data_IF_896082019760
#
_entry.id   IF_896082019760
#
_cell.length_a   1.000
_cell.length_b   1.000
_cell.length_c   1.000
_cell.angle_alpha   90.00
_cell.angle_beta   90.00
_cell.angle_gamma   90.00
#
_symmetry.space_group_name_H-M   'P 1'
#
loop_
_entity.id
_entity.type
_entity.pdbx_description
1 polymer ?
#
# COMPACT_ATOMS: atom_id res chain seq x y z
N UNK A 1 -14.25 5.53 -21.58
CA UNK A 1 -14.83 4.68 -20.52
C UNK A 1 -13.93 4.96 -18.84
N UNK A 2 -15.16 5.58 -17.69
CA UNK A 2 -14.61 6.12 -16.89
C UNK A 2 -15.05 5.24 -15.87
N UNK A 3 -14.03 4.20 -15.23
CA UNK A 3 -14.36 3.50 -14.36
C UNK A 3 -15.09 4.05 -12.96
N UNK A 4 -15.98 3.30 -12.52
CA UNK A 4 -17.37 3.01 -11.16
C UNK A 4 -16.47 3.52 -10.30
N UNK A 5 -15.02 3.30 -9.92
CA UNK A 5 -14.71 3.24 -8.37
C UNK A 5 -13.90 4.24 -8.64
N UNK A 6 -14.02 5.63 -7.47
CA UNK A 6 -13.03 6.61 -8.24
C UNK A 6 -11.95 5.97 -6.73
N UNK A 7 -10.60 5.92 -7.33
CA UNK A 7 -9.37 5.64 -6.34
C UNK A 7 -8.74 7.19 -6.32
N UNK A 8 -8.12 6.96 -5.07
CA UNK A 8 -8.07 8.21 -4.34
C UNK A 8 -6.06 8.38 -4.15
N UNK A 9 -5.77 7.12 -4.15
CA UNK A 9 -4.47 6.64 -3.75
C UNK A 9 -3.67 5.77 -4.94
N UNK A 10 -2.02 5.93 -5.25
CA UNK A 10 -1.01 5.33 -6.12
C UNK A 10 -0.06 4.91 -5.24
N UNK A 11 0.21 3.73 -5.34
CA UNK A 11 0.86 2.70 -4.90
C UNK A 11 1.95 2.52 -5.70
N UNK A 12 2.96 2.86 -5.58
CA UNK A 12 4.49 3.45 -6.17
C UNK A 12 5.52 2.07 -5.16
N UNK A 13 5.89 1.34 -6.27
CA UNK A 13 7.68 0.06 -5.65
C UNK A 13 8.51 1.19 -5.74
N UNK A 14 8.91 1.20 -4.30
CA UNK A 14 10.20 2.09 -4.12
C UNK A 14 11.31 1.05 -4.02
N UNK A 15 11.08 0.18 -3.20
CA UNK A 15 12.61 -0.83 -2.89
C UNK A 15 11.89 -2.54 -3.15
N UNK A 16 13.00 -3.18 -3.80
CA UNK A 16 12.46 -4.63 -3.66
C UNK A 16 13.61 -5.34 -2.52
N UNK A 17 13.63 -5.80 -1.20
CA UNK A 17 14.64 -6.39 -0.73
C UNK A 17 14.79 -8.05 -1.24
N UNK A 18 14.32 -8.58 -2.19
CA UNK A 18 14.44 -9.91 -2.94
C UNK A 18 13.54 -11.09 -2.06
N UNK A 19 13.10 -10.55 -0.53
CA UNK A 19 12.39 -11.19 0.06
C UNK A 19 10.80 -10.33 0.16
N UNK A 20 10.24 -9.11 0.81
CA UNK A 20 9.26 -8.51 0.22
C UNK A 20 10.06 -6.75 0.01
N UNK A 21 8.78 -6.10 -0.68
CA UNK A 21 8.58 -5.07 -1.45
C UNK A 21 8.09 -3.72 -0.83
N UNK A 22 8.32 -2.83 -1.12
CA UNK A 22 8.22 -1.03 -0.49
C UNK A 22 7.97 -0.36 -1.39
N UNK A 23 6.66 0.18 -0.73
CA UNK A 23 5.79 1.04 -1.82
C UNK A 23 5.51 2.38 -0.72
N UNK A 24 5.73 3.25 -1.83
CA UNK A 24 4.88 4.51 -1.69
C UNK A 24 3.79 4.90 -1.83
N UNK A 25 2.89 5.23 -1.01
CA UNK A 25 1.36 5.71 -1.13
C UNK A 25 1.42 7.44 -1.29
N UNK A 26 0.88 7.70 -2.40
CA UNK A 26 0.79 9.22 -2.47
C UNK A 26 -0.33 9.40 -2.75
N UNK A 27 -0.91 10.51 -3.28
CA UNK A 27 -1.54 11.14 -3.68
C UNK A 27 -2.11 11.17 -4.69
N UNK A 28 -3.21 10.62 -5.42
CA UNK A 28 -3.40 10.31 -6.77
C UNK A 28 -3.67 12.37 -7.47
N UNK A 29 -4.22 12.80 -6.37
CA UNK A 29 -4.54 13.88 -7.04
C UNK A 29 -3.12 14.99 -6.87
N UNK A 30 -2.80 14.50 -5.80
CA UNK A 30 -1.49 15.92 -5.70
C UNK A 30 0.17 15.36 -5.76
N UNK A 31 0.49 14.28 -6.09
CA UNK A 31 1.54 13.06 -6.47
C UNK A 31 2.62 13.11 -4.99
N UNK A 32 2.16 13.84 -4.03
CA UNK A 32 2.82 13.84 -2.42
C UNK A 32 2.59 12.39 -1.77
N UNK A 33 4.08 12.06 -1.54
CA UNK A 33 3.71 10.92 -0.45
C UNK A 33 3.07 11.21 0.92
N UNK A 34 2.12 9.94 1.22
CA UNK A 34 0.99 9.88 2.27
C UNK A 34 1.68 9.38 3.13
N UNK A 35 2.20 7.68 3.04
CA UNK A 35 2.87 6.73 3.97
C UNK A 35 3.22 5.87 2.87
N UNK A 36 4.17 5.02 3.64
CA UNK A 36 5.15 3.83 3.59
C UNK A 36 4.44 2.44 3.67
N UNK A 37 4.07 1.43 2.72
CA UNK A 37 3.94 0.13 3.16
C UNK A 37 4.94 -0.75 2.90
N UNK A 38 5.49 -1.36 4.14
CA UNK A 38 6.27 -2.46 4.43
C UNK A 38 5.79 -3.20 5.13
N UNK A 39 6.72 -4.59 4.89
CA UNK A 39 6.78 -5.70 5.63
C UNK A 39 6.89 -5.70 7.23
N UNK A 40 6.18 -5.44 7.75
CA UNK A 40 6.77 -5.90 9.49
C UNK A 40 6.62 -7.03 9.67
N UNK A 41 8.19 -7.60 9.68
CA UNK A 41 8.43 -9.11 9.95
C UNK A 41 7.88 -9.75 11.33
N UNK A 42 7.79 -8.74 12.57
CA UNK A 42 7.61 -9.70 13.80
C UNK A 42 6.04 -10.08 13.37
N UNK A 43 5.09 -9.39 12.87
CA UNK A 43 3.94 -9.47 12.66
C UNK A 43 3.07 -10.38 11.28
N UNK A 44 4.48 -10.78 10.52
CA UNK A 44 4.27 -11.31 9.37
C UNK A 44 3.77 -11.04 8.54
N UNK A 45 3.35 -9.78 8.26
CA UNK A 45 2.21 -8.73 7.90
C UNK A 45 2.78 -7.81 7.39
N UNK A 46 2.10 -6.77 6.11
CA UNK A 46 2.39 -5.48 5.32
C UNK A 46 1.66 -4.67 6.22
N UNK A 47 2.17 -3.70 6.55
CA UNK A 47 1.79 -2.83 7.28
C UNK A 47 2.11 -1.15 7.22
N UNK A 48 1.09 -0.10 6.91
CA UNK A 48 1.06 0.94 6.76
C UNK A 48 1.44 2.16 7.98
N UNK A 49 2.41 3.06 7.58
CA UNK A 49 3.71 3.87 8.37
C UNK A 49 2.86 4.69 7.69
N UNK A 50 2.54 6.04 8.48
CA UNK A 50 1.37 7.16 7.50
C UNK A 50 3.08 7.89 7.61
N UNK A 51 3.06 9.40 7.14
CA UNK A 51 4.00 10.48 7.18
C UNK A 51 3.01 11.27 8.54
N UNK A 52 4.15 11.52 9.10
CA UNK A 52 3.32 12.83 10.08
C UNK A 52 2.19 14.22 9.66
N UNK A 53 1.09 13.80 10.79
CA UNK A 53 -0.07 14.33 10.36
C UNK A 53 -0.87 13.93 9.18
N UNK A 54 -0.28 12.63 8.78
CA UNK A 54 -1.70 12.55 7.75
C UNK A 54 -2.91 11.77 7.88
N UNK A 55 -3.68 12.22 7.59
CA UNK A 55 -5.30 11.30 7.89
C UNK A 55 -5.86 10.51 6.77
N UNK A 56 -6.48 9.72 7.29
CA UNK A 56 -6.89 8.56 5.50
C UNK A 56 -8.57 8.39 6.41
N UNK A 57 -9.32 8.83 5.27
CA UNK A 57 -10.99 8.50 5.61
C UNK A 57 -11.16 6.87 5.17
N UNK A 58 -12.49 6.20 5.59
CA UNK A 58 -12.66 5.31 5.84
C UNK A 58 -12.17 4.70 4.29
N UNK A 59 -12.56 5.15 2.89
CA UNK A 59 -12.34 4.74 1.39
C UNK A 59 -10.58 4.62 1.34
N UNK A 60 -10.12 5.38 1.41
CA UNK A 60 -8.54 5.50 1.56
C UNK A 60 -7.83 4.19 2.36
N UNK A 61 -8.55 3.88 3.56
CA UNK A 61 -8.36 2.47 4.41
C UNK A 61 -8.41 1.36 3.91
N UNK A 62 -9.61 1.48 2.71
CA UNK A 62 -10.18 0.14 2.27
C UNK A 62 -9.27 0.01 1.31
N UNK A 63 -8.72 0.94 0.73
CA UNK A 63 -7.93 1.05 -0.56
C UNK A 63 -6.70 0.19 -0.41
N UNK A 64 -6.12 1.05 0.99
CA UNK A 64 -4.77 0.19 1.41
C UNK A 64 -4.89 -0.92 2.09
N UNK A 65 -6.35 -1.05 2.37
CA UNK A 65 -6.43 -2.72 2.96
C UNK A 65 -6.20 -3.70 2.33
N UNK A 66 -7.13 -3.47 1.10
CA UNK A 66 -7.00 -4.12 -0.38
C UNK A 66 -6.01 -4.14 -0.99
N UNK A 67 -4.91 -3.20 -1.17
CA UNK A 67 -4.00 -3.61 -1.64
C UNK A 67 -2.78 -4.07 -0.60
N UNK A 68 -2.98 -4.15 0.47
CA UNK A 68 -1.62 -4.61 1.83
C UNK A 68 -2.12 -6.45 1.80
N UNK A 69 -3.51 -6.72 0.95
CA UNK A 69 -3.69 -8.44 1.04
C UNK A 69 -3.47 -8.72 -0.18
N UNK A 70 -3.75 -8.02 -1.30
CA UNK A 70 -2.97 -8.40 -2.18
C UNK A 70 -1.22 -9.11 -2.72
N UNK A 71 -1.10 -8.09 -1.70
CA UNK A 71 0.58 -8.43 -1.62
C UNK A 71 0.90 -9.83 -0.46
N UNK A 72 -0.51 -9.66 0.36
CA UNK A 72 0.24 -10.89 1.37
C UNK A 72 -0.07 -12.23 0.88
N UNK A 73 -1.38 -12.13 -0.33
CA UNK A 73 -1.88 -13.33 -1.33
C UNK A 73 -0.66 -13.36 -2.31
N UNK A 74 0.04 -12.53 -3.06
CA UNK A 74 1.20 -12.65 -3.77
C UNK A 74 2.15 -13.65 -3.44
N UNK A 75 2.60 -13.14 -1.67
CA UNK A 75 3.89 -13.91 -1.25
C UNK A 75 3.23 -15.18 -0.66
N UNK A 76 2.17 -15.58 -0.66
CA UNK A 76 1.71 -16.90 -0.22
C UNK A 76 1.40 -17.83 -1.52
N UNK A 77 1.47 -17.36 -2.36
CA UNK A 77 1.43 -18.15 -3.82
C UNK A 77 3.18 -17.78 -4.25
N UNK A 78 3.83 -17.28 -4.53
CA UNK A 78 5.21 -16.99 -4.60
C UNK A 78 6.17 -17.68 -4.28
N UNK A 79 5.61 -19.29 -3.74
CA UNK A 79 6.35 -20.17 -3.03
C UNK A 79 6.50 -21.68 -4.10
N UNK A 80 5.75 -21.51 -5.05
CA UNK A 80 5.97 -22.44 -5.98
C UNK A 80 6.96 -22.26 -6.97
#
# INVERSE_FOLDING_TARGET
MSSPFKTYLKFVQIRDTGKTKIFEVQSLRYGNKLAEIKYYGAWRKYTLLPEAHTLFDCKCLQEITDFMNSLMEERRHGRS
#
